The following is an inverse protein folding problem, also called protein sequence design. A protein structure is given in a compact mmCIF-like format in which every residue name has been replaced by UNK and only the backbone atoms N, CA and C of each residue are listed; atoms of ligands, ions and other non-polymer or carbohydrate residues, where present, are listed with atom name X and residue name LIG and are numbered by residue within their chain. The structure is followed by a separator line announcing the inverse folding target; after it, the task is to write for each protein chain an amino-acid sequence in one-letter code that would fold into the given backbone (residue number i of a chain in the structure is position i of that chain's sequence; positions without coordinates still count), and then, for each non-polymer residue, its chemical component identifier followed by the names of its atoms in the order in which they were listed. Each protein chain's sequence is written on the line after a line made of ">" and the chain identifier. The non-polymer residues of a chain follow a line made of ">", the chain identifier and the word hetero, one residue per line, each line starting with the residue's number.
data_IF_588503529888
#
_entry.id   IF_588503529888
#
_cell.length_a   1.000
_cell.length_b   1.000
_cell.length_c   1.000
_cell.angle_alpha   90.00
_cell.angle_beta   90.00
_cell.angle_gamma   90.00
#
_symmetry.space_group_name_H-M   'P 1'
#
loop_
_entity.id
_entity.type
_entity.pdbx_description
1 polymer ?
#
# COMPACT_ATOMS: atom_id res chain seq x y z
N UNK A 1 -13.91 16.34 49.39
CA UNK A 1 -14.07 17.81 48.23
C UNK A 1 -14.04 16.47 47.11
N UNK A 2 -15.31 16.66 46.48
CA UNK A 2 -15.37 16.00 44.74
C UNK A 2 -14.11 16.23 44.59
N UNK A 3 -13.96 15.60 43.83
CA UNK A 3 -12.46 15.67 42.64
C UNK A 3 -12.83 16.50 41.59
N UNK A 4 -11.97 17.08 41.46
CA UNK A 4 -11.96 18.65 40.67
C UNK A 4 -11.86 17.91 38.97
N UNK A 5 -13.00 17.83 37.89
CA UNK A 5 -12.75 17.42 36.78
C UNK A 5 -12.04 17.68 35.78
N UNK A 6 -11.50 19.11 35.98
CA UNK A 6 -11.30 20.18 35.30
C UNK A 6 -10.24 20.49 35.77
N UNK A 7 -8.52 21.10 35.78
CA UNK A 7 -8.18 21.64 36.27
C UNK A 7 -6.99 22.34 35.52
N UNK A 8 -6.41 23.33 36.40
CA UNK A 8 -5.05 23.97 35.02
C UNK A 8 -4.08 24.36 36.11
N UNK A 9 -3.15 23.77 35.98
CA UNK A 9 -2.05 24.30 36.65
C UNK A 9 -0.93 25.63 36.82
N UNK A 10 -1.51 26.37 37.55
CA UNK A 10 -1.43 27.79 37.65
C UNK A 10 0.20 28.26 37.15
N UNK A 11 1.48 27.38 37.36
CA UNK A 11 2.69 27.29 37.26
C UNK A 11 3.07 27.11 35.75
N UNK A 12 2.66 26.04 34.86
CA UNK A 12 2.67 24.97 33.87
C UNK A 12 1.26 25.66 32.87
N UNK A 13 0.54 26.12 33.16
CA UNK A 13 -1.13 26.33 32.24
C UNK A 13 -1.47 24.48 32.01
N UNK A 14 -0.62 23.29 32.66
CA UNK A 14 -1.01 22.06 32.07
C UNK A 14 -2.03 22.23 32.63
N UNK A 15 -3.50 21.40 31.64
CA UNK A 15 -4.65 21.35 31.57
C UNK A 15 -5.14 19.99 32.10
N UNK A 16 -5.98 19.30 32.89
CA UNK A 16 -6.34 18.06 33.13
C UNK A 16 -8.51 17.89 33.06
N UNK A 17 -8.38 17.53 32.02
CA UNK A 17 -9.80 17.07 31.81
C UNK A 17 -10.28 15.10 31.93
N UNK A 18 -10.97 15.12 33.07
CA UNK A 18 -10.98 13.90 33.92
C UNK A 18 -12.67 13.44 32.54
N UNK A 19 -13.20 13.99 32.44
CA UNK A 19 -14.07 13.69 31.14
C UNK A 19 -13.91 13.69 29.85
N UNK A 20 -14.73 14.03 28.53
CA UNK A 20 -14.64 13.92 26.97
C UNK A 20 -14.54 15.45 27.06
N UNK A 21 -12.93 15.96 26.16
CA UNK A 21 -13.06 17.39 25.84
C UNK A 21 -13.82 17.21 23.53
N UNK A 22 -14.36 18.26 24.28
CA UNK A 22 -15.07 18.57 22.81
C UNK A 22 -14.71 19.79 22.32
N UNK A 23 -14.25 19.95 21.55
CA UNK A 23 -13.92 21.07 20.03
C UNK A 23 -15.06 21.36 19.62
N UNK A 24 -15.57 22.82 18.62
CA UNK A 24 -16.26 22.39 17.94
C UNK A 24 -15.74 23.28 16.97
N UNK A 25 -14.51 23.78 17.00
CA UNK A 25 -13.87 24.23 16.32
C UNK A 25 -12.34 23.68 15.57
N UNK A 26 -11.81 24.25 14.81
CA UNK A 26 -10.43 23.61 14.47
C UNK A 26 -9.35 23.67 15.82
N UNK A 27 -8.69 22.42 16.11
CA UNK A 27 -7.71 22.57 17.45
C UNK A 27 -6.12 22.08 16.26
N UNK A 28 -5.58 23.46 16.99
CA UNK A 28 -3.94 22.95 16.24
C UNK A 28 -3.13 22.93 17.28
N UNK A 29 -2.25 21.93 17.78
CA UNK A 29 -1.22 21.40 18.17
C UNK A 29 0.39 21.71 17.74
N UNK A 30 0.65 22.08 18.27
CA UNK A 30 2.66 22.88 17.69
C UNK A 30 3.36 21.57 18.07
N UNK A 31 2.54 20.07 18.39
CA UNK A 31 3.88 19.63 18.91
C UNK A 31 2.91 18.04 18.20
N UNK A 32 3.46 17.25 19.41
CA UNK A 32 2.61 15.42 19.17
C UNK A 32 1.37 15.49 19.62
N UNK A 33 0.46 14.72 19.27
CA UNK A 33 -0.44 14.10 19.60
C UNK A 33 -0.40 12.54 19.67
N UNK A 34 -0.97 12.05 21.44
CA UNK A 34 -0.62 10.49 21.51
C UNK A 34 -2.56 10.60 21.70
N UNK A 35 -2.89 9.41 20.81
CA UNK A 35 -4.02 8.56 21.08
C UNK A 35 -4.13 7.18 21.14
N UNK A 36 -4.71 6.83 21.98
CA UNK A 36 -4.71 5.11 22.78
C UNK A 36 -5.48 4.70 22.18
N UNK A 37 -6.93 4.92 21.84
CA UNK A 37 -7.98 4.56 20.95
C UNK A 37 -8.26 4.69 19.49
N UNK A 38 -8.91 4.71 18.89
CA UNK A 38 -9.26 4.74 17.61
C UNK A 38 -9.38 6.69 17.33
N UNK A 39 -8.78 6.69 16.08
CA UNK A 39 -8.91 8.43 15.61
C UNK A 39 -10.15 7.98 14.34
N UNK A 40 -11.02 8.96 14.00
CA UNK A 40 -11.88 8.82 13.14
C UNK A 40 -11.59 10.15 12.20
N UNK A 41 -11.20 10.56 11.03
CA UNK A 41 -10.83 11.77 10.05
C UNK A 41 -11.79 11.54 9.19
N UNK A 42 -12.97 12.07 9.03
CA UNK A 42 -13.76 12.39 8.22
C UNK A 42 -13.33 13.47 6.50
N UNK A 43 -12.18 13.54 6.25
CA UNK A 43 -11.80 14.16 5.73
C UNK A 43 -10.26 13.46 5.38
N UNK A 44 -9.26 14.52 4.79
CA UNK A 44 -7.63 14.40 4.72
C UNK A 44 -6.89 13.85 5.57
N UNK A 45 -6.37 13.52 5.81
CA UNK A 45 -4.95 13.19 6.80
C UNK A 45 -3.50 13.35 5.86
N UNK A 46 -2.90 14.96 6.03
CA UNK A 46 -1.42 15.43 5.74
C UNK A 46 -0.80 14.44 6.79
N UNK A 47 0.13 13.74 6.50
CA UNK A 47 1.03 13.65 7.81
C UNK A 47 2.72 13.42 6.58
N UNK A 48 3.86 13.43 7.56
CA UNK A 48 4.85 12.84 6.39
C UNK A 48 5.23 11.31 6.60
N UNK A 49 5.94 10.50 7.22
CA UNK A 49 6.08 8.79 7.50
C UNK A 49 4.52 8.64 8.35
N UNK A 50 4.22 7.77 7.39
CA UNK A 50 2.85 6.78 8.48
C UNK A 50 3.35 5.46 8.73
N UNK A 51 3.15 4.71 10.01
CA UNK A 51 3.36 3.98 10.10
C UNK A 51 2.28 3.02 10.54
N UNK A 52 1.51 1.91 9.80
CA UNK A 52 -0.05 1.07 9.71
C UNK A 52 0.67 -0.13 10.48
N UNK A 53 0.49 -0.40 11.54
CA UNK A 53 1.26 -1.61 12.11
C UNK A 53 -0.19 -2.73 12.14
N UNK A 54 -1.35 -2.70 11.44
CA UNK A 54 -2.47 -3.33 11.11
C UNK A 54 -2.58 -3.08 9.59
N UNK A 55 -4.00 -3.54 9.71
CA UNK A 55 -4.41 -3.56 8.64
C UNK A 55 -4.93 -2.15 7.47
N UNK A 56 -4.32 -1.79 6.22
CA UNK A 56 -4.91 -0.63 5.39
C UNK A 56 -5.95 -1.28 4.04
N UNK A 57 -7.24 -0.70 4.76
CA UNK A 57 -8.49 -0.66 4.03
C UNK A 57 -8.51 0.44 3.21
N UNK A 58 -8.66 0.05 2.03
CA UNK A 58 -8.82 1.41 1.27
C UNK A 58 -9.80 0.78 -0.44
N UNK A 59 -11.29 1.59 0.36
CA UNK A 59 -12.47 1.34 -0.87
C UNK A 59 -12.24 2.21 -2.04
N UNK A 60 -11.42 3.17 -2.33
CA UNK A 60 -10.99 3.91 -3.45
C UNK A 60 -9.81 3.41 -3.85
N UNK A 61 -9.16 4.14 -4.96
CA UNK A 61 -7.96 3.87 -5.49
C UNK A 61 -6.95 4.02 -4.47
N UNK A 62 -6.07 3.07 -4.41
CA UNK A 62 -4.66 3.14 -3.56
C UNK A 62 -3.63 3.54 -4.55
N UNK A 63 -2.89 4.75 -4.45
CA UNK A 63 -2.12 5.22 -5.28
C UNK A 63 -1.29 5.76 -4.85
N UNK A 64 0.69 5.44 -5.06
CA UNK A 64 1.70 6.05 -4.94
C UNK A 64 2.68 6.86 -5.93
N UNK A 65 3.08 7.88 -5.07
CA UNK A 65 4.01 8.79 -5.97
C UNK A 65 2.81 10.38 -6.54
N UNK A 66 3.63 10.84 -7.33
CA UNK A 66 2.94 12.02 -7.41
C UNK A 66 1.72 12.27 -8.27
N UNK A 67 1.04 13.03 -8.59
CA UNK A 67 -0.36 12.89 -9.15
C UNK A 67 -0.13 12.99 -10.60
N UNK A 68 0.69 14.18 -11.11
CA UNK A 68 1.06 13.54 -12.40
C UNK A 68 1.99 12.43 -12.57
N UNK A 69 2.30 11.84 -12.29
CA UNK A 69 2.95 9.99 -12.46
C UNK A 69 3.33 9.37 -11.59
N UNK A 70 1.76 8.32 -11.24
CA UNK A 70 1.53 7.53 -10.31
C UNK A 70 2.96 6.31 -10.57
N UNK A 71 2.92 5.91 -9.50
CA UNK A 71 4.61 4.93 -9.86
C UNK A 71 3.91 3.46 -9.55
N UNK A 72 2.66 3.16 -8.51
CA UNK A 72 2.12 1.87 -8.18
C UNK A 72 0.34 2.32 -8.11
N UNK A 73 0.25 1.59 -8.35
CA UNK A 73 -1.88 2.02 -8.30
C UNK A 73 -2.70 0.52 -8.14
N UNK A 74 -3.15 0.33 -7.08
CA UNK A 74 -4.44 -0.40 -7.26
C UNK A 74 -5.79 -0.02 -7.55
N UNK A 75 -6.48 -0.31 -8.58
CA UNK A 75 -7.77 0.30 -9.03
C UNK A 75 -9.41 -0.36 -7.80
N UNK A 76 -9.79 1.07 -7.12
CA UNK A 76 -10.61 0.29 -6.54
C UNK A 76 -11.74 -0.27 -6.81
N UNK A 77 -12.54 -0.32 -7.77
CA UNK A 77 -13.64 -0.69 -8.55
C UNK A 77 -12.82 -1.99 -9.48
N UNK A 78 -11.76 -2.47 -9.64
CA UNK A 78 -11.36 -3.43 -10.31
C UNK A 78 -10.39 -4.95 -9.69
N UNK A 79 -9.37 -3.96 -8.89
CA UNK A 79 -8.43 -4.67 -8.36
C UNK A 79 -7.31 -4.83 -9.45
N UNK A 80 -7.06 -3.86 -10.45
CA UNK A 80 -6.09 -3.89 -11.50
C UNK A 80 -4.84 -2.51 -10.84
N UNK A 81 -3.76 -3.62 -10.88
CA UNK A 81 -2.41 -3.15 -10.70
C UNK A 81 -1.63 -2.31 -11.74
N UNK A 82 -1.48 -1.51 -11.70
CA UNK A 82 -0.13 -0.55 -12.22
C UNK A 82 1.13 -0.43 -12.01
N UNK A 83 2.18 -0.69 -12.30
CA UNK A 83 3.44 -0.76 -11.65
C UNK A 83 4.45 0.27 -13.28
N UNK A 84 4.88 1.19 -12.53
CA UNK A 84 5.41 2.10 -13.97
C UNK A 84 6.93 1.58 -13.84
N UNK A 85 7.00 0.87 -13.40
CA UNK A 85 8.75 0.77 -13.01
C UNK A 85 8.91 -1.36 -13.83
N UNK A 86 9.44 -1.63 -12.79
CA UNK A 86 9.86 -3.07 -13.30
C UNK A 86 9.49 -3.96 -11.53
N UNK A 87 8.30 -5.03 -12.14
CA UNK A 87 8.30 -5.91 -10.82
C UNK A 87 8.87 -6.77 -10.83
N UNK A 88 9.75 -7.06 -9.37
CA UNK A 88 10.78 -7.97 -8.83
C UNK A 88 9.93 -8.91 -8.21
N UNK A 89 10.03 -10.28 -8.62
CA UNK A 89 9.69 -11.70 -7.80
C UNK A 89 10.52 -12.44 -7.30
N UNK A 90 10.94 -12.59 -5.75
CA UNK A 90 12.30 -13.51 -5.28
C UNK A 90 11.55 -14.52 -5.65
N UNK A 91 10.10 -14.88 -5.23
CA UNK A 91 9.67 -16.61 -5.02
C UNK A 91 9.21 -16.94 -6.74
N UNK A 92 8.17 -17.45 -6.84
CA UNK A 92 7.47 -18.00 -7.26
C UNK A 92 6.08 -17.00 -7.66
N UNK A 93 5.76 -16.97 -9.08
CA UNK A 93 5.19 -16.46 -9.27
C UNK A 93 3.76 -17.13 -10.18
N UNK A 94 2.87 -17.43 -9.79
CA UNK A 94 1.19 -18.20 -10.38
C UNK A 94 0.44 -17.55 -10.88
N UNK A 95 0.06 -17.32 -12.12
CA UNK A 95 -1.15 -16.83 -13.03
C UNK A 95 -2.34 -17.62 -13.21
N UNK A 96 -2.99 -17.53 -13.01
CA UNK A 96 -4.49 -17.94 -13.37
C UNK A 96 -4.73 -17.84 -14.40
N UNK A 97 -4.35 -17.19 -15.74
CA UNK A 97 -4.40 -17.38 -17.04
C UNK A 97 -3.42 -16.70 -17.63
N UNK A 98 -3.42 -15.77 -19.10
CA UNK A 98 -2.26 -15.62 -19.72
C UNK A 98 -1.16 -14.77 -19.29
N UNK A 99 -0.08 -15.12 -19.34
CA UNK A 99 0.91 -13.86 -19.47
C UNK A 99 1.07 -13.50 -20.97
N UNK A 100 1.24 -11.86 -21.20
CA UNK A 100 1.54 -11.71 -22.22
C UNK A 100 3.25 -10.62 -22.12
N UNK A 101 4.92 -11.35 -22.88
CA UNK A 101 5.52 -10.70 -23.17
C UNK A 101 6.08 -10.31 -24.07
N UNK A 102 5.63 -8.70 -24.25
CA UNK A 102 6.88 -8.10 -25.05
C UNK A 102 8.11 -8.05 -25.70
N UNK A 103 8.74 -8.76 -24.64
CA UNK A 103 10.13 -8.62 -24.47
C UNK A 103 10.81 -10.00 -24.93
N UNK A 104 12.07 -10.46 -24.57
CA UNK A 104 12.86 -11.88 -24.14
C UNK A 104 12.19 -12.13 -23.09
N UNK A 105 11.93 -13.93 -22.76
CA UNK A 105 11.90 -14.58 -21.71
C UNK A 105 12.64 -15.58 -21.20
N UNK A 106 13.19 -14.99 -19.89
CA UNK A 106 14.73 -16.26 -20.00
C UNK A 106 13.98 -17.14 -18.92
N UNK A 107 13.96 -18.48 -19.00
CA UNK A 107 13.72 -19.47 -18.16
C UNK A 107 15.03 -20.50 -18.06
N UNK A 108 15.77 -20.39 -16.74
CA UNK A 108 16.76 -21.13 -16.22
C UNK A 108 16.34 -22.49 -16.02
N UNK A 109 15.70 -23.23 -16.31
CA UNK A 109 14.95 -24.35 -16.38
C UNK A 109 14.01 -24.91 -16.83
N UNK A 110 13.27 -25.68 -16.95
CA UNK A 110 12.12 -26.32 -17.86
C UNK A 110 11.25 -24.97 -18.33
N UNK A 111 10.28 -25.62 -19.19
CA UNK A 111 8.93 -24.44 -20.15
C UNK A 111 8.19 -25.96 -20.08
N UNK A 112 7.28 -26.04 -19.03
CA UNK A 112 5.86 -26.68 -20.15
C UNK A 112 5.22 -25.81 -20.32
N UNK A 113 4.70 -26.64 -21.75
CA UNK A 113 3.81 -25.40 -22.29
C UNK A 113 2.59 -26.55 -23.12
N UNK A 114 1.71 -26.32 -23.50
CA UNK A 114 0.65 -27.59 -24.18
C UNK A 114 1.44 -26.80 -25.68
N UNK A 115 0.37 -26.29 -26.65
CA UNK A 115 1.19 -26.09 -28.01
C UNK A 115 2.03 -24.75 -28.01
N UNK A 116 3.16 -24.71 -28.82
CA UNK A 116 4.05 -23.90 -28.69
C UNK A 116 4.63 -23.68 -30.11
N UNK A 117 4.37 -22.79 -30.65
CA UNK A 117 4.27 -21.69 -31.83
C UNK A 117 5.85 -20.78 -31.78
N UNK A 118 7.17 -21.57 -32.30
CA UNK A 118 8.06 -20.67 -32.62
C UNK A 118 8.27 -20.00 -34.25
N UNK A 119 7.89 -18.32 -34.25
CA UNK A 119 8.28 -18.15 -35.41
C UNK A 119 9.60 -17.75 -35.81
N UNK A 120 10.32 -17.84 -34.78
CA UNK A 120 12.24 -17.99 -35.36
C UNK A 120 12.81 -18.78 -35.38
N UNK A 121 14.23 -19.03 -35.12
CA UNK A 121 14.55 -19.81 -35.22
C UNK A 121 14.67 -20.72 -33.14
N UNK A 122 14.65 -22.19 -33.47
CA UNK A 122 14.59 -22.87 -32.14
C UNK A 122 16.26 -23.14 -32.26
N UNK A 123 17.24 -23.16 -31.13
CA UNK A 123 18.32 -23.64 -31.36
C UNK A 123 18.59 -24.63 -30.08
N UNK A 124 19.01 -25.44 -30.08
CA UNK A 124 18.85 -26.88 -28.84
C UNK A 124 20.32 -27.29 -29.17
N UNK A 125 20.71 -26.58 -28.02
CA UNK A 125 22.01 -27.62 -27.75
C UNK A 125 21.72 -28.70 -26.70
N UNK A 126 20.91 -29.58 -26.37
CA UNK A 126 20.54 -30.65 -25.90
C UNK A 126 19.52 -31.25 -26.66
N UNK A 127 19.12 -32.63 -26.20
CA UNK A 127 18.41 -33.73 -27.19
C UNK A 127 16.95 -33.11 -27.46
N UNK A 128 16.05 -32.77 -28.42
CA UNK A 128 15.23 -32.45 -29.40
C UNK A 128 14.74 -33.60 -29.65
N UNK A 129 13.97 -34.03 -29.04
CA UNK A 129 12.64 -35.49 -29.56
C UNK A 129 11.27 -34.57 -29.95
N UNK A 130 10.91 -35.21 -30.82
CA UNK A 130 10.05 -35.14 -31.82
C UNK A 130 9.10 -36.58 -31.30
N UNK A 131 7.87 -36.33 -30.40
CA UNK A 131 7.13 -37.01 -30.17
C UNK A 131 6.25 -37.15 -31.25
#
# INVERSE_FOLDING_TARGET
>A
STGRLFTVAGGTGNTVVSGTLGATGATALSSTLGVTGATTLSSTLGAGDTTVTGTLDSTGNFEVGPSTGRLFTVAGGTGNTVVSGTLGATGATALSSTLGVTGATTLSSTLGAGDTTVTGTLDSTGNFEVG
#
